data_IF_926004099421
#
_entry.id   IF_926004099421
#
_cell.length_a   1.000
_cell.length_b   1.000
_cell.length_c   1.000
_cell.angle_alpha   90.00
_cell.angle_beta   90.00
_cell.angle_gamma   90.00
#
_symmetry.space_group_name_H-M   'P 1'
#
loop_
_entity.id
_entity.type
_entity.pdbx_description
1 polymer ?
#
# COMPACT_ATOMS: atom_id res chain seq x y z
N UNK A 1 14.15 -20.49 12.05
CA UNK A 1 13.29 -19.32 13.01
C UNK A 1 11.75 -19.54 12.06
N UNK A 2 10.93 -20.17 12.95
CA UNK A 2 9.54 -19.88 12.64
C UNK A 2 8.58 -18.74 12.61
N UNK A 3 8.52 -17.87 11.74
CA UNK A 3 7.83 -16.61 11.54
C UNK A 3 6.85 -16.13 12.74
N UNK A 4 5.79 -15.61 12.76
CA UNK A 4 4.53 -15.39 13.48
C UNK A 4 3.56 -15.36 12.49
N UNK A 5 2.15 -16.13 13.23
CA UNK A 5 1.15 -16.24 12.00
C UNK A 5 0.91 -14.51 11.80
N UNK A 6 0.23 -14.52 10.28
CA UNK A 6 0.22 -13.27 9.46
C UNK A 6 -1.04 -12.58 10.32
N UNK A 7 -1.69 -13.03 11.00
CA UNK A 7 -3.09 -12.43 11.75
C UNK A 7 -2.54 -11.84 12.43
N UNK A 8 -1.77 -12.16 13.29
CA UNK A 8 -0.82 -11.06 14.66
C UNK A 8 -0.09 -10.43 14.15
N UNK A 9 0.44 -9.98 12.91
CA UNK A 9 1.03 -8.71 11.90
C UNK A 9 -0.21 -8.01 11.89
N UNK A 10 -1.37 -8.22 12.13
CA UNK A 10 -2.33 -6.83 11.58
C UNK A 10 -3.28 -6.22 12.61
N UNK A 11 -2.97 -5.04 13.03
CA UNK A 11 -3.70 -3.98 13.89
C UNK A 11 -5.04 -3.28 13.15
N UNK A 12 -5.94 -3.20 13.82
CA UNK A 12 -7.50 -2.76 13.34
C UNK A 12 -6.88 -1.39 13.87
N UNK A 13 -7.32 -0.12 13.32
CA UNK A 13 -7.14 1.05 13.74
C UNK A 13 -8.54 1.68 13.40
N UNK A 14 -8.93 2.91 14.09
CA UNK A 14 -10.09 3.94 13.70
C UNK A 14 -10.24 4.12 12.16
N UNK A 15 -11.56 4.27 11.48
CA UNK A 15 -11.53 3.98 10.25
C UNK A 15 -11.49 5.67 9.58
N UNK A 16 -10.97 5.93 8.42
CA UNK A 16 -10.64 7.29 8.06
C UNK A 16 -12.09 7.98 7.83
N UNK A 17 -12.14 8.99 8.44
CA UNK A 17 -12.93 10.18 7.92
C UNK A 17 -13.25 10.27 6.43
N UNK A 18 -15.11 10.19 5.83
CA UNK A 18 -15.08 9.80 4.60
C UNK A 18 -14.07 8.87 3.54
N UNK A 19 -14.33 7.44 4.01
CA UNK A 19 -14.21 6.69 3.92
C UNK A 19 -15.03 5.38 2.50
N UNK A 20 -14.80 6.07 1.24
CA UNK A 20 -15.18 5.33 0.07
C UNK A 20 -15.10 3.86 0.27
N UNK A 21 -16.13 2.98 0.29
CA UNK A 21 -16.00 1.62 0.10
C UNK A 21 -15.57 0.78 -0.51
N UNK A 22 -16.14 1.54 -1.85
CA UNK A 22 -15.94 1.02 -3.51
C UNK A 22 -15.04 2.06 -4.56
N UNK A 23 -14.20 1.69 -5.05
CA UNK A 23 -13.58 1.95 -6.34
C UNK A 23 -13.78 0.74 -7.16
N UNK A 24 -14.67 1.35 -8.58
CA UNK A 24 -14.21 0.36 -10.05
C UNK A 24 -14.08 1.25 -10.83
N UNK A 25 -12.98 0.89 -12.28
CA UNK A 25 -12.78 1.37 -13.01
C UNK A 25 -12.96 0.59 -14.43
N UNK A 26 -13.61 1.19 -15.56
CA UNK A 26 -14.29 0.42 -16.54
C UNK A 26 -13.30 0.92 -17.29
N UNK A 27 -11.97 0.13 -17.93
CA UNK A 27 -11.24 0.44 -19.00
C UNK A 27 -11.53 -0.24 -20.10
N UNK A 28 -12.65 -0.77 -20.55
CA UNK A 28 -13.39 -1.22 -21.72
C UNK A 28 -13.27 -0.43 -23.17
N UNK A 29 -13.11 0.96 -22.96
CA UNK A 29 -12.93 1.90 -23.88
C UNK A 29 -11.59 1.82 -24.16
N UNK A 30 -10.67 1.94 -23.25
CA UNK A 30 -9.09 2.25 -23.83
C UNK A 30 -8.53 0.62 -24.32
N UNK A 31 -9.15 -0.52 -24.03
CA UNK A 31 -9.11 -1.94 -24.82
C UNK A 31 -9.32 -1.81 -26.14
N UNK A 32 -10.86 -1.30 -26.42
CA UNK A 32 -11.27 -1.11 -27.72
C UNK A 32 -10.40 -0.14 -28.30
N UNK A 33 -10.23 1.12 -28.27
CA UNK A 33 -9.98 1.88 -29.09
C UNK A 33 -8.11 2.05 -29.26
N UNK A 34 -7.64 1.45 -28.51
CA UNK A 34 -6.07 1.41 -28.29
C UNK A 34 -5.24 0.52 -27.93
N UNK A 35 -6.05 -0.97 -27.85
CA UNK A 35 -5.35 -2.05 -27.88
C UNK A 35 -4.93 -1.91 -26.11
N UNK A 36 -5.27 -1.49 -25.55
CA UNK A 36 -4.16 -1.38 -24.37
C UNK A 36 -4.82 -2.77 -23.45
N UNK A 37 -4.08 -3.54 -22.81
CA UNK A 37 -4.10 -4.30 -21.84
C UNK A 37 -2.86 -4.13 -20.42
N UNK A 38 -3.59 -4.53 -19.21
CA UNK A 38 -2.49 -4.44 -18.07
C UNK A 38 -1.66 -5.91 -18.40
N UNK A 39 -0.12 -5.51 -18.48
CA UNK A 39 1.00 -6.55 -18.88
C UNK A 39 0.73 -7.36 -17.09
N UNK A 40 0.45 -6.69 -15.97
CA UNK A 40 0.61 -7.43 -15.15
C UNK A 40 -0.56 -7.77 -14.26
N UNK A 41 -0.62 -8.82 -13.47
CA UNK A 41 -2.09 -9.29 -12.51
C UNK A 41 -1.66 -8.56 -11.38
N UNK A 42 -2.62 -8.37 -10.72
CA UNK A 42 -2.57 -8.18 -9.30
C UNK A 42 -1.51 -8.35 -8.33
N UNK A 43 -1.24 -10.14 -8.56
CA UNK A 43 -0.10 -11.10 -8.10
C UNK A 43 0.96 -11.02 -8.60
N UNK A 44 1.34 -10.49 -9.40
CA UNK A 44 2.74 -10.08 -10.05
C UNK A 44 3.04 -8.91 -9.65
N UNK A 45 2.11 -8.19 -10.27
CA UNK A 45 2.58 -6.67 -9.96
C UNK A 45 3.25 -6.26 -8.10
N UNK A 46 2.22 -6.88 -7.41
CA UNK A 46 2.73 -7.26 -5.51
C UNK A 46 3.70 -7.66 -5.82
N UNK A 47 4.06 -9.19 -6.05
CA UNK A 47 5.50 -9.64 -5.62
C UNK A 47 6.47 -8.66 -6.46
N UNK A 48 6.13 -8.25 -7.67
CA UNK A 48 7.74 -6.99 -8.05
C UNK A 48 7.79 -6.30 -7.05
N UNK A 49 6.47 -5.33 -7.09
CA UNK A 49 6.60 -4.18 -5.49
C UNK A 49 7.37 -4.81 -4.37
N UNK A 50 7.19 -6.05 -3.77
CA UNK A 50 7.92 -6.54 -2.41
C UNK A 50 9.36 -6.47 -3.02
N UNK A 51 9.66 -7.17 -4.05
CA UNK A 51 11.04 -7.54 -4.37
C UNK A 51 11.59 -6.23 -4.67
N UNK A 52 11.15 -5.37 -5.31
CA UNK A 52 11.44 -4.35 -5.37
C UNK A 52 11.91 -3.19 -4.03
N UNK A 53 10.76 -3.05 -3.09
CA UNK A 53 11.68 -2.38 -1.68
C UNK A 53 12.41 -3.55 -1.23
N UNK A 54 12.93 -4.43 -0.90
CA UNK A 54 13.79 -5.35 -0.05
C UNK A 54 15.05 -5.11 -1.07
N UNK A 55 15.22 -5.17 -2.02
CA UNK A 55 16.22 -4.72 -3.48
C UNK A 55 16.67 -3.22 -3.11
N UNK A 56 15.93 -2.44 -2.13
CA UNK A 56 16.05 -0.85 -2.53
C UNK A 56 16.04 -0.16 -1.31
N UNK A 57 16.79 -0.73 -0.19
CA UNK A 57 16.59 -0.15 1.36
C UNK A 57 17.27 1.28 1.42
N UNK A 58 18.40 1.39 0.61
CA UNK A 58 18.95 2.83 0.55
C UNK A 58 18.24 3.98 0.35
N UNK A 59 16.94 3.60 -0.73
CA UNK A 59 16.18 4.57 -1.26
C UNK A 59 14.77 4.68 -0.43
N UNK A 60 14.73 3.59 0.51
CA UNK A 60 13.21 3.36 1.76
C UNK A 60 13.84 4.83 2.73
N UNK A 61 15.32 4.53 2.82
CA UNK A 61 15.83 5.12 4.21
C UNK A 61 16.06 6.61 4.04
N UNK A 62 16.29 6.59 2.68
CA UNK A 62 16.38 8.50 2.21
C UNK A 62 15.24 8.98 2.49
N UNK A 63 13.77 8.37 2.02
CA UNK A 63 12.36 9.26 1.70
C UNK A 63 11.83 9.00 3.48
N UNK A 64 12.29 8.05 4.54
CA UNK A 64 11.63 8.06 5.46
C UNK A 64 12.21 9.49 6.43
N UNK A 65 12.36 10.27 5.87
CA UNK A 65 12.77 11.87 6.48
C UNK A 65 11.95 12.51 7.92
N UNK A 66 12.14 12.98 8.41
CA UNK A 66 11.68 13.40 9.71
C UNK A 66 10.21 13.97 9.54
N UNK A 67 10.22 14.87 8.26
CA UNK A 67 8.89 15.32 8.34
C UNK A 67 7.59 13.80 7.51
N UNK A 68 8.26 12.77 7.40
CA UNK A 68 7.94 11.45 6.89
C UNK A 68 6.72 11.02 8.27
N UNK A 69 7.89 10.97 9.87
CA UNK A 69 7.74 10.60 10.99
C UNK A 69 6.83 11.33 11.43
N UNK A 70 6.76 12.25 11.17
CA UNK A 70 6.01 13.78 12.10
C UNK A 70 4.64 13.38 11.36
N UNK A 71 4.39 12.96 9.75
CA UNK A 71 2.91 12.69 9.45
C UNK A 71 2.80 11.39 10.29
N UNK A 72 3.70 10.10 10.22
CA UNK A 72 3.05 8.71 10.52
C UNK A 72 2.44 9.33 12.35
N UNK A 73 3.24 10.03 13.21
CA UNK A 73 3.10 10.26 14.41
C UNK A 73 1.71 10.85 14.79
N UNK A 74 1.11 12.05 13.57
CA UNK A 74 0.06 12.55 13.43
C UNK A 74 -1.27 11.93 13.20
N UNK A 75 -0.84 11.24 12.50
CA UNK A 75 -1.97 10.42 11.58
C UNK A 75 -2.10 8.89 11.97
N UNK A 76 -1.61 8.50 13.04
CA UNK A 76 -1.48 6.96 13.72
C UNK A 76 -1.23 6.84 15.14
N UNK A 77 -0.27 8.02 15.93
CA UNK A 77 -0.40 7.50 17.24
C UNK A 77 -1.46 8.10 17.88
N UNK A 78 -2.21 9.10 17.33
CA UNK A 78 -3.48 10.10 17.74
C UNK A 78 -4.78 8.78 17.79
N UNK A 79 -4.56 7.95 16.95
CA UNK A 79 -5.58 7.56 16.21
C UNK A 79 -5.98 5.92 16.77
N UNK A 80 -5.13 5.35 17.52
CA UNK A 80 -4.80 4.36 18.63
C UNK A 80 -5.34 4.11 19.35
N UNK A 81 -5.81 5.44 20.32
CA UNK A 81 -5.74 5.93 21.66
C UNK A 81 -7.22 6.40 21.76
N UNK A 82 -8.51 5.67 21.45
CA UNK A 82 -10.03 6.21 21.28
C UNK A 82 -10.31 4.64 21.37
#
# INVERSE_FOLDING_TARGET
MVGRPRRELITFVKDRPGHDRRYAIDCRKLQRELHWNPTESFASGLEKTIRWYIGHTAWTDRIQSGEYQNWIVENYETRSSA
#
